data_IF_495771269058
#
_entry.id   IF_495771269058
#
_cell.length_a   1.000
_cell.length_b   1.000
_cell.length_c   1.000
_cell.angle_alpha   90.00
_cell.angle_beta   90.00
_cell.angle_gamma   90.00
#
_symmetry.space_group_name_H-M   'P 1'
#
loop_
_entity.id
_entity.type
_entity.pdbx_description
1 polymer ?
#
# COMPACT_ATOMS: atom_id res chain seq x y z
N UNK A 1 2.29 -32.76 -16.40
CA UNK A 1 1.78 -31.63 -15.21
C UNK A 1 1.49 -30.26 -16.36
N UNK A 2 0.48 -30.06 -16.19
CA UNK A 2 -0.28 -28.84 -16.98
C UNK A 2 0.42 -27.60 -16.01
N UNK A 3 1.48 -26.71 -16.79
CA UNK A 3 1.32 -25.61 -16.42
C UNK A 3 0.19 -24.48 -16.60
N UNK A 4 -0.39 -24.01 -15.29
CA UNK A 4 -1.45 -23.45 -15.22
C UNK A 4 -0.39 -21.82 -15.32
N UNK A 5 -1.26 -21.54 -16.61
CA UNK A 5 -1.10 -20.31 -17.61
C UNK A 5 -1.57 -19.47 -16.41
N UNK A 6 -1.41 -18.64 -15.44
CA UNK A 6 -1.90 -17.52 -14.80
C UNK A 6 -2.04 -16.53 -15.49
N UNK A 7 -2.69 -16.77 -16.92
CA UNK A 7 -2.82 -15.31 -17.39
C UNK A 7 -3.45 -14.09 -16.05
N UNK A 8 -2.32 -13.35 -15.84
CA UNK A 8 -2.53 -12.26 -14.93
C UNK A 8 -3.51 -11.53 -15.61
N UNK A 9 -4.91 -11.22 -15.11
CA UNK A 9 -6.22 -10.82 -15.93
C UNK A 9 -5.87 -9.13 -15.17
N UNK A 10 -5.36 -8.46 -16.39
CA UNK A 10 -5.31 -7.34 -16.62
C UNK A 10 -6.51 -6.38 -16.46
N UNK A 11 -6.91 -6.10 -15.73
CA UNK A 11 -8.01 -5.06 -15.26
C UNK A 11 -8.05 -3.56 -15.90
N UNK A 12 -9.00 -3.16 -16.42
CA UNK A 12 -8.60 -1.67 -16.84
C UNK A 12 -9.27 -0.96 -16.04
N UNK A 13 -8.29 0.58 -16.00
CA UNK A 13 -8.50 1.62 -14.77
C UNK A 13 -10.04 1.93 -14.83
N UNK A 14 -11.13 1.27 -15.44
CA UNK A 14 -12.42 1.68 -14.53
C UNK A 14 -12.62 0.67 -13.43
N UNK A 15 -12.18 -0.77 -14.24
CA UNK A 15 -12.98 -1.85 -13.47
C UNK A 15 -11.65 -1.62 -11.70
N UNK A 16 -10.75 -0.90 -12.05
CA UNK A 16 -9.60 -0.58 -10.59
C UNK A 16 -10.23 0.29 -9.79
N UNK A 17 -10.92 1.12 -10.39
CA UNK A 17 -11.52 2.43 -9.98
C UNK A 17 -13.14 1.54 -8.82
N UNK A 18 -13.90 0.84 -9.69
CA UNK A 18 -14.69 0.08 -9.13
C UNK A 18 -14.45 -0.57 -8.45
N UNK A 19 -13.49 -1.46 -8.17
CA UNK A 19 -12.45 -2.64 -7.06
C UNK A 19 -12.26 -1.41 -5.46
N UNK A 20 -11.71 -0.93 -6.23
CA UNK A 20 -11.36 0.49 -4.86
C UNK A 20 -12.46 0.90 -4.19
N UNK A 21 -13.55 1.84 -4.60
CA UNK A 21 -14.49 1.92 -4.24
C UNK A 21 -15.53 0.60 -3.55
N UNK A 22 -15.82 -0.41 -3.30
CA UNK A 22 -16.48 -1.30 -3.24
C UNK A 22 -15.63 -2.01 -1.82
N UNK A 23 -14.26 -2.53 -2.63
CA UNK A 23 -13.39 -2.09 -0.78
C UNK A 23 -13.23 -0.86 -0.01
N UNK A 24 -13.10 -0.08 0.17
CA UNK A 24 -13.62 1.05 0.56
C UNK A 24 -14.60 1.57 1.38
N UNK A 25 -15.98 0.86 0.55
CA UNK A 25 -17.05 0.74 1.23
C UNK A 25 -17.12 -0.73 2.11
N UNK A 26 -16.30 -1.84 2.20
CA UNK A 26 -16.40 -2.89 2.85
C UNK A 26 -15.37 -2.72 4.28
N UNK A 27 -14.42 -1.56 3.89
CA UNK A 27 -13.80 -1.03 5.23
C UNK A 27 -14.28 -0.46 6.06
N UNK A 28 -15.03 0.90 5.49
CA UNK A 28 -15.71 1.45 5.99
C UNK A 28 -17.21 0.66 6.80
N UNK A 29 -17.45 -0.40 6.76
CA UNK A 29 -18.88 -1.28 6.96
C UNK A 29 -17.88 -2.19 8.36
N UNK A 30 -16.34 -2.48 7.95
CA UNK A 30 -16.13 -3.27 8.95
C UNK A 30 -15.76 -2.82 9.94
N UNK A 31 -15.19 -1.44 9.64
CA UNK A 31 -14.62 -0.23 11.01
C UNK A 31 -15.92 -0.33 11.68
N UNK A 32 -17.12 0.40 11.21
CA UNK A 32 -18.41 0.86 11.80
C UNK A 32 -18.55 -0.50 12.80
N UNK A 33 -19.04 -1.87 12.42
CA UNK A 33 -18.78 -3.37 12.88
C UNK A 33 -18.06 -3.92 14.13
N UNK A 34 -17.23 -3.21 13.97
CA UNK A 34 -15.98 -3.68 14.95
C UNK A 34 -15.77 -5.11 14.26
N UNK A 35 -15.50 -5.54 12.88
CA UNK A 35 -14.79 -6.30 12.09
C UNK A 35 -13.49 -6.14 12.00
N UNK A 36 -12.33 -5.59 12.60
CA UNK A 36 -11.53 -5.11 12.87
C UNK A 36 -9.94 -5.75 12.05
N UNK A 37 -9.92 -6.93 12.20
CA UNK A 37 -9.40 -8.17 11.46
C UNK A 37 -9.74 -7.77 9.84
N UNK A 38 -10.80 -8.04 9.57
CA UNK A 38 -11.18 -7.74 8.30
C UNK A 38 -10.65 -6.42 7.59
N UNK A 39 -10.80 -5.42 8.37
CA UNK A 39 -10.43 -3.83 8.23
C UNK A 39 -9.20 -3.94 7.90
N UNK A 40 -8.33 -4.50 8.78
CA UNK A 40 -6.99 -4.70 8.45
C UNK A 40 -6.30 -5.47 7.36
N UNK A 41 -7.34 -6.32 7.04
CA UNK A 41 -6.45 -7.23 5.72
C UNK A 41 -7.02 -6.16 4.45
N UNK A 42 -8.15 -5.46 4.51
CA UNK A 42 -8.37 -4.78 3.41
C UNK A 42 -7.51 -3.81 3.42
N UNK A 43 -7.11 -2.69 4.43
CA UNK A 43 -5.89 -1.79 4.78
C UNK A 43 -5.15 -2.20 3.96
N UNK A 44 -3.84 -3.53 4.76
CA UNK A 44 -2.59 -3.92 3.86
C UNK A 44 -2.91 -3.87 2.49
N UNK A 45 -3.93 -4.61 2.11
CA UNK A 45 -4.21 -4.48 0.28
C UNK A 45 -4.56 -3.29 -0.08
N UNK A 46 -5.02 -2.71 0.73
CA UNK A 46 -4.84 -1.19 -0.43
C UNK A 46 -3.34 -0.34 -0.47
N UNK A 47 -2.72 -0.53 1.00
CA UNK A 47 -1.00 0.15 0.99
C UNK A 47 -0.15 -0.68 0.01
N UNK A 48 -0.69 -2.04 -0.17
CA UNK A 48 0.50 -3.06 -1.38
C UNK A 48 0.47 -2.34 -2.55
N UNK A 49 -1.06 -1.89 -2.76
CA UNK A 49 -1.10 -1.31 -4.03
C UNK A 49 -1.14 -0.62 -4.53
N UNK A 50 -1.47 0.69 -3.63
CA UNK A 50 -0.56 2.09 -3.18
C UNK A 50 1.01 2.32 -3.80
N UNK A 51 1.94 1.39 -2.72
CA UNK A 51 3.19 1.20 -2.94
C UNK A 51 3.92 0.51 -4.39
N UNK A 52 3.06 -0.20 -5.41
CA UNK A 52 3.26 -0.75 -6.49
C UNK A 52 2.79 0.58 -7.41
N UNK A 53 1.69 1.03 -7.59
CA UNK A 53 1.00 2.02 -8.12
C UNK A 53 1.80 3.42 -8.31
N UNK A 54 2.94 3.67 -7.08
CA UNK A 54 3.78 4.91 -7.16
C UNK A 54 5.21 4.67 -7.84
N UNK A 55 5.53 3.55 -7.71
CA UNK A 55 6.82 2.83 -8.45
C UNK A 55 6.33 2.46 -9.81
N UNK A 56 5.42 2.31 -10.77
CA UNK A 56 4.60 2.46 -12.00
C UNK A 56 4.53 3.82 -12.36
N UNK A 57 4.15 4.63 -12.00
CA UNK A 57 3.81 6.24 -11.56
C UNK A 57 5.24 6.79 -12.06
N UNK A 58 6.05 6.59 -11.39
CA UNK A 58 7.37 6.60 -10.98
C UNK A 58 7.84 6.38 -12.32
N UNK A 59 7.63 5.15 -13.46
CA UNK A 59 8.88 4.70 -13.96
C UNK A 59 9.93 3.55 -13.47
N UNK A 60 9.71 3.56 -12.28
CA UNK A 60 10.77 2.68 -11.49
C UNK A 60 10.26 1.14 -11.36
N UNK A 61 9.14 0.70 -11.57
CA UNK A 61 8.56 -0.89 -11.73
C UNK A 61 9.76 -1.89 -11.85
N UNK A 62 9.87 -1.83 -13.48
CA UNK A 62 10.99 -2.73 -13.67
C UNK A 62 11.80 -2.64 -13.25
N UNK A 63 12.99 -1.25 -13.19
CA UNK A 63 14.69 -1.21 -12.23
C UNK A 63 14.50 -1.74 -10.55
N UNK A 64 12.71 -1.65 -10.64
CA UNK A 64 12.55 -2.09 -9.02
C UNK A 64 12.74 -4.18 -9.21
N UNK A 65 12.21 -4.16 -9.50
CA UNK A 65 11.74 -5.54 -10.10
C UNK A 65 13.41 -6.13 -10.45
N UNK A 66 14.00 -5.33 -11.47
CA UNK A 66 15.52 -6.12 -11.46
C UNK A 66 16.61 -6.26 -9.96
N UNK A 67 16.28 -5.41 -9.44
CA UNK A 67 17.10 -4.97 -8.41
C UNK A 67 16.18 -6.77 -7.17
N UNK A 68 15.22 -6.46 -7.34
CA UNK A 68 15.12 -8.05 -6.68
C UNK A 68 14.80 -9.32 -7.36
N UNK A 69 15.32 -9.54 -8.52
CA UNK A 69 15.89 -10.88 -9.37
C UNK A 69 14.36 -11.70 -8.85
N UNK A 70 14.93 -12.82 -8.08
CA UNK A 70 14.10 -13.96 -8.55
C UNK A 70 13.53 -13.94 -6.69
N UNK A 71 13.23 -13.08 -6.16
CA UNK A 71 12.62 -12.89 -4.99
C UNK A 71 11.41 -11.75 -5.20
N UNK A 72 10.20 -12.38 -5.15
CA UNK A 72 9.06 -11.52 -5.75
C UNK A 72 8.84 -10.03 -4.70
N UNK A 73 7.86 -8.79 -5.63
CA UNK A 73 7.71 -7.84 -4.74
C UNK A 73 6.97 -8.13 -3.22
N UNK A 74 7.09 -7.09 -2.07
CA UNK A 74 7.24 -6.96 -0.99
C UNK A 74 6.99 -5.60 -0.60
N UNK A 75 5.99 -5.15 0.60
CA UNK A 75 5.34 -4.00 0.76
C UNK A 75 6.84 -3.36 1.25
N UNK A 76 7.45 -4.29 2.13
CA UNK A 76 8.98 -3.73 2.67
C UNK A 76 10.01 -3.27 1.34
N UNK A 77 10.33 -4.35 0.35
CA UNK A 77 10.87 -4.19 -0.66
C UNK A 77 10.63 -2.92 -1.26
N UNK A 78 9.29 -2.45 -1.51
CA UNK A 78 8.72 -1.30 -2.35
C UNK A 78 8.40 -0.11 -1.87
N UNK A 79 8.64 -0.39 -1.01
CA UNK A 79 8.92 1.00 0.81
C UNK A 79 10.39 1.54 0.44
N UNK A 80 11.19 0.50 0.63
CA UNK A 80 12.70 1.16 0.93
C UNK A 80 13.14 1.61 -0.26
N UNK A 81 12.98 1.09 -1.86
CA UNK A 81 13.14 1.63 -3.04
C UNK A 81 12.93 3.02 -3.02
N UNK A 82 10.96 3.24 -2.74
CA UNK A 82 10.76 4.54 -2.84
C UNK A 82 11.68 5.62 -1.98
N UNK A 83 11.26 5.20 -0.77
CA UNK A 83 12.51 6.04 -0.11
C UNK A 83 14.11 5.96 -0.39
N UNK A 84 14.61 5.28 -1.13
CA UNK A 84 15.97 4.99 -1.75
C UNK A 84 16.10 6.26 -2.67
N UNK A 85 14.80 6.78 -3.84
CA UNK A 85 14.84 7.45 -4.44
C UNK A 85 14.25 8.93 -3.90
N UNK A 86 13.88 9.35 -2.67
CA UNK A 86 13.30 10.22 -1.90
C UNK A 86 14.98 10.49 -1.69
N UNK A 87 16.14 9.62 -1.04
CA UNK A 87 16.79 9.91 -0.56
C UNK A 87 18.01 10.20 -1.64
N UNK A 88 18.09 9.78 -2.27
CA UNK A 88 18.86 9.98 -3.91
C UNK A 88 18.65 11.78 -4.48
N UNK A 89 17.77 12.23 -3.54
CA UNK A 89 16.79 13.73 -3.87
C UNK A 89 16.14 13.46 -5.28
N UNK A 90 15.37 12.79 -5.88
CA UNK A 90 14.34 12.99 -6.72
C UNK A 90 13.00 13.73 -6.30
N UNK A 91 12.73 14.41 -7.06
CA UNK A 91 11.77 16.01 -6.69
C UNK A 91 10.64 15.97 -6.46
N UNK A 92 10.09 15.34 -6.80
CA UNK A 92 8.89 14.46 -7.00
C UNK A 92 8.17 13.91 -5.57
N UNK A 93 9.21 12.77 -5.98
CA UNK A 93 9.15 11.56 -4.97
C UNK A 93 9.63 12.51 -3.23
N UNK A 94 10.50 13.32 -2.93
CA UNK A 94 10.88 14.25 -2.04
C UNK A 94 9.95 15.05 -1.60
N UNK A 95 8.96 15.98 -2.42
CA UNK A 95 7.99 16.78 -1.96
C UNK A 95 7.16 16.00 -1.32
N UNK A 96 6.29 14.82 -2.00
CA UNK A 96 5.30 13.94 -1.60
C UNK A 96 5.78 12.75 -0.48
N UNK A 97 6.47 12.30 -0.22
CA UNK A 97 7.07 11.28 0.43
C UNK A 97 8.16 11.77 1.48
N UNK A 98 8.57 12.87 1.81
CA UNK A 98 9.73 12.94 2.46
C UNK A 98 9.88 13.14 4.25
N UNK A 99 8.52 12.89 4.54
CA UNK A 99 7.91 12.65 5.35
C UNK A 99 8.13 11.38 6.16
N UNK A 100 7.45 10.72 7.64
CA UNK A 100 7.58 9.87 8.04
C UNK A 100 6.47 8.46 7.74
N UNK A 101 5.74 9.28 6.66
CA UNK A 101 4.07 8.22 6.25
C UNK A 101 4.66 6.89 6.10
N UNK A 102 5.98 6.63 5.18
CA UNK A 102 6.15 5.15 4.60
C UNK A 102 6.67 4.77 5.74
N UNK A 103 7.67 5.59 6.79
CA UNK A 103 8.25 4.52 8.16
C UNK A 103 6.80 4.31 8.93
N UNK A 104 5.95 5.02 9.00
CA UNK A 104 4.60 4.54 9.26
C UNK A 104 3.48 3.64 9.29
N UNK A 105 3.72 3.54 7.79
CA UNK A 105 3.26 2.06 6.98
C UNK A 105 3.66 0.85 7.21
N UNK A 106 5.18 1.06 7.46
CA UNK A 106 6.07 0.22 7.68
C UNK A 106 5.90 -0.50 9.39
N UNK A 107 6.01 0.28 10.34
CA UNK A 107 5.65 -0.12 11.64
C UNK A 107 4.57 -0.73 11.70
N UNK A 108 3.29 0.14 11.03
CA UNK A 108 1.90 -0.45 11.53
C UNK A 108 1.68 -1.80 10.77
N UNK A 109 2.81 -2.38 9.32
CA UNK A 109 2.67 -3.46 9.18
C UNK A 109 3.43 -4.58 10.16
N UNK A 110 4.16 -4.06 10.64
CA UNK A 110 4.94 -4.97 11.73
C UNK A 110 3.78 -5.11 13.06
N UNK A 111 3.03 -4.37 13.05
CA UNK A 111 2.39 -4.28 14.50
C UNK A 111 1.31 -5.34 13.96
N UNK A 112 0.53 -5.35 12.62
CA UNK A 112 -0.46 -6.41 12.38
C UNK A 112 -0.02 -7.62 12.14
N UNK A 113 0.98 -7.72 11.47
CA UNK A 113 1.76 -8.87 11.82
C UNK A 113 1.63 -9.97 13.10
N UNK A 114 2.60 -9.03 13.94
CA UNK A 114 2.66 -9.52 15.30
C UNK A 114 1.43 -10.06 16.15
N UNK A 115 0.37 -8.72 15.70
CA UNK A 115 -0.92 -9.49 16.39
C UNK A 115 -1.68 -10.57 15.82
N UNK A 116 -1.66 -10.42 14.63
CA UNK A 116 -2.13 -12.09 13.64
C UNK A 116 -1.64 -13.30 14.15
N UNK A 117 -0.23 -13.10 14.17
CA UNK A 117 0.47 -13.90 14.83
C UNK A 117 0.18 -14.53 16.60
N UNK A 118 -0.19 -13.54 17.33
CA UNK A 118 -0.50 -13.44 18.61
C UNK A 118 -1.77 -13.92 18.71
N UNK A 119 -2.46 -14.05 17.76
CA UNK A 119 -4.38 -14.08 17.92
C UNK A 119 -4.57 -15.69 19.08
N UNK A 120 -3.76 -16.55 18.53
CA UNK A 120 -3.93 -17.94 19.07
C UNK A 120 -2.94 -18.12 20.07
N UNK A 121 -1.87 -17.42 20.45
CA UNK A 121 -0.86 -18.26 21.08
C UNK A 121 -0.58 -16.70 22.32
N UNK A 122 -0.92 -16.06 22.63
CA UNK A 122 -0.91 -14.90 23.89
C UNK A 122 -2.26 -14.24 23.82
N UNK A 123 -2.37 -13.63 25.03
CA UNK A 123 -3.47 -12.50 25.90
C UNK A 123 -3.20 -11.60 25.50
N UNK A 124 -4.21 -10.38 24.75
CA UNK A 124 -3.71 -9.46 24.51
C UNK A 124 -4.98 -8.61 24.36
N UNK A 125 -5.59 -7.46 24.45
CA UNK A 125 -6.23 -6.92 24.67
C UNK A 125 -7.41 -6.51 23.34
N UNK A 126 -8.63 -6.37 23.42
CA UNK A 126 -9.30 -5.94 22.52
C UNK A 126 -8.59 -4.80 22.01
N UNK A 127 -8.60 -3.41 22.83
CA UNK A 127 -8.42 -2.65 22.03
C UNK A 127 -7.38 -2.53 21.41
N UNK A 128 -6.07 -3.26 21.45
CA UNK A 128 -5.11 -2.90 20.55
C UNK A 128 -5.45 -3.61 18.95
N UNK A 129 -6.20 -3.99 19.07
CA UNK A 129 -6.80 -4.59 17.60
C UNK A 129 -7.51 -3.12 17.02
N UNK A 130 -8.58 -2.85 17.92
CA UNK A 130 -9.88 -1.41 17.71
C UNK A 130 -8.77 -0.42 17.13
N UNK A 131 -7.60 -0.31 18.44
CA UNK A 131 -6.95 0.90 17.61
C UNK A 131 -5.77 1.44 16.68
N UNK A 132 -5.45 -0.22 16.04
CA UNK A 132 -4.51 -0.47 15.11
C UNK A 132 -5.42 -0.83 13.85
N UNK A 133 -6.51 -1.07 13.66
CA UNK A 133 -7.79 -0.64 12.48
C UNK A 133 -7.81 0.57 12.31
N UNK A 134 -8.22 1.29 13.11
CA UNK A 134 -8.13 2.44 13.31
C UNK A 134 -6.97 3.51 12.94
N UNK A 135 -6.17 3.05 13.41
CA UNK A 135 -4.97 4.13 12.66
C UNK A 135 -4.37 3.01 11.16
N UNK A 136 -4.56 2.05 10.84
CA UNK A 136 -4.73 1.79 9.89
C UNK A 136 -5.28 2.38 8.45
N UNK A 137 -6.74 3.15 8.93
CA UNK A 137 -7.52 3.61 7.92
C UNK A 137 -7.02 4.71 7.99
N UNK A 138 -6.51 5.32 8.97
CA UNK A 138 -5.96 6.77 9.11
C UNK A 138 -4.85 7.11 7.68
N UNK A 139 -3.86 5.70 7.62
CA UNK A 139 -2.67 5.51 6.65
C UNK A 139 -3.20 5.62 5.91
N UNK A 140 -4.03 4.51 5.27
CA UNK A 140 -4.66 4.34 4.13
C UNK A 140 -5.37 5.19 3.25
N UNK A 141 -6.39 6.60 4.03
CA UNK A 141 -6.57 7.85 3.07
C UNK A 141 -5.33 8.37 3.41
N UNK A 142 -4.45 8.88 4.03
CA UNK A 142 -3.01 9.73 4.02
C UNK A 142 -2.15 8.92 2.53
N UNK A 143 -2.27 7.72 2.31
CA UNK A 143 -1.49 7.09 1.52
C UNK A 143 -2.34 7.37 0.25
N UNK A 144 -3.41 7.07 0.22
CA UNK A 144 -4.22 7.56 -1.36
C UNK A 144 -4.21 8.48 -1.15
N UNK A 145 -4.62 9.62 -0.62
CA UNK A 145 -4.65 11.46 -1.23
C UNK A 145 -3.03 11.54 -1.57
N UNK A 146 -1.99 11.09 -0.84
CA UNK A 146 -0.64 11.82 -1.31
C UNK A 146 -0.08 11.10 -2.64
N UNK A 147 -0.11 9.43 -2.73
CA UNK A 147 -0.14 9.05 -4.16
C UNK A 147 -1.28 9.42 -5.10
N UNK A 148 -1.98 9.98 -5.00
CA UNK A 148 -3.01 10.73 -5.69
C UNK A 148 -2.51 11.63 -6.35
N UNK A 149 -2.25 12.63 -5.46
CA UNK A 149 -1.58 14.22 -5.74
C UNK A 149 -0.10 13.91 -6.72
N UNK A 150 0.99 12.95 -6.20
CA UNK A 150 2.14 12.47 -7.19
C UNK A 150 1.83 12.21 -8.00
N UNK A 151 0.39 10.97 -8.61
CA UNK A 151 0.24 10.80 -9.81
C UNK A 151 -0.27 12.04 -10.91
N UNK A 152 -1.24 12.76 -10.55
CA UNK A 152 -1.37 13.98 -11.04
C UNK A 152 -0.68 15.08 -11.56
N UNK A 153 0.72 15.22 -10.49
CA UNK A 153 2.22 16.12 -10.68
C UNK A 153 2.94 15.35 -11.66
N UNK A 154 2.96 14.10 -11.88
CA UNK A 154 3.92 13.12 -12.71
C UNK A 154 2.80 13.44 -14.23
N UNK A 155 1.95 12.98 -14.50
CA UNK A 155 1.12 13.63 -15.67
C UNK A 155 1.33 14.70 -16.48
N UNK A 156 1.19 15.89 -14.58
CA UNK A 156 1.24 17.20 -15.27
C UNK A 156 3.06 17.80 -15.93
N UNK A 157 3.56 16.40 -15.52
CA UNK A 157 5.43 16.95 -15.98
C UNK A 157 5.21 16.43 -17.28
N UNK A 158 4.68 15.34 -18.08
CA UNK A 158 4.82 14.77 -18.82
C UNK A 158 4.12 15.70 -20.22
N UNK A 159 3.14 16.76 -20.09
CA UNK A 159 2.23 17.66 -20.76
C UNK A 159 3.75 18.31 -21.28
N UNK A 160 3.98 19.04 -22.74
CA UNK A 160 4.98 19.87 -23.21
C UNK A 160 4.33 20.93 -23.25
N UNK A 161 4.85 22.07 -22.99
CA UNK A 161 4.64 23.82 -22.99
C UNK A 161 4.66 24.02 -23.88
#
# INVERSE_FOLDING_TARGET
MMEANMTELTIDNQQKYENYKEQFQRLNKALANGFNLEAMFIEYAIMEDRTESLLRHADLWEAYLKKRGNRGPTINSKISYIQGRVNSGDKLLCKYFSDDLLDQVLIWKEERNRLIHALLKQQFEHNEITELAAQGNELVKALRSRSGSYNRAVEKAKVPK
#
